data_IF_993995945168
#
_entry.id   IF_993995945168
#
_cell.length_a   1.000
_cell.length_b   1.000
_cell.length_c   1.000
_cell.angle_alpha   90.00
_cell.angle_beta   90.00
_cell.angle_gamma   90.00
#
_symmetry.space_group_name_H-M   'P 1'
#
loop_
_entity.id
_entity.type
_entity.pdbx_description
1 polymer ?
#
# COMPACT_ATOMS: atom_id res chain seq x y z
N UNK A 1 60.23 -7.99 28.86
CA UNK A 1 58.44 -8.54 28.96
C UNK A 1 57.87 -7.27 29.29
N UNK A 2 57.48 -6.78 28.13
CA UNK A 2 56.60 -6.03 27.94
C UNK A 2 54.81 -6.67 27.26
N UNK A 3 54.13 -5.80 28.07
CA UNK A 3 52.49 -6.60 27.71
C UNK A 3 52.38 -6.39 26.27
N UNK A 4 52.13 -7.07 25.84
CA UNK A 4 50.81 -6.98 24.52
C UNK A 4 49.76 -6.54 24.45
N UNK A 5 49.23 -5.47 23.13
CA UNK A 5 48.35 -4.79 23.16
C UNK A 5 46.90 -5.95 22.84
N UNK A 6 45.78 -6.03 23.39
CA UNK A 6 44.72 -6.27 23.10
C UNK A 6 43.91 -6.03 21.78
N UNK A 7 43.23 -6.89 21.09
CA UNK A 7 42.48 -6.09 19.90
C UNK A 7 41.02 -5.60 20.36
N UNK A 8 41.13 -4.31 19.99
CA UNK A 8 39.58 -3.53 20.09
C UNK A 8 38.83 -3.95 19.60
N UNK A 9 37.40 -4.35 20.06
CA UNK A 9 36.17 -4.55 18.63
C UNK A 9 35.72 -3.96 18.78
N UNK A 10 35.81 -3.23 17.32
CA UNK A 10 35.43 -2.03 16.86
C UNK A 10 33.59 -3.21 16.17
N UNK A 11 32.65 -2.70 17.33
CA UNK A 11 31.11 -3.35 16.84
C UNK A 11 31.15 -2.56 15.65
N UNK A 12 31.00 -3.22 14.38
CA UNK A 12 30.13 -2.66 13.63
C UNK A 12 28.51 -2.33 13.67
N UNK A 13 28.01 -1.11 14.28
CA UNK A 13 26.82 -0.52 14.16
C UNK A 13 26.42 -0.91 12.84
N UNK A 14 25.63 -1.83 12.35
CA UNK A 14 25.20 -2.57 10.98
C UNK A 14 23.31 -1.56 10.96
N UNK A 15 23.91 -0.26 10.35
CA UNK A 15 22.30 0.58 9.88
C UNK A 15 21.62 -0.39 9.19
N UNK A 16 20.26 0.06 9.40
CA UNK A 16 19.16 -0.88 8.98
C UNK A 16 19.53 -0.86 7.50
N UNK A 17 20.02 -1.57 6.45
CA UNK A 17 19.95 -1.13 4.92
C UNK A 17 18.18 -0.92 4.58
N UNK A 18 17.91 0.12 4.04
CA UNK A 18 17.01 0.21 3.42
C UNK A 18 17.03 -0.44 1.77
N UNK A 19 15.99 -0.91 1.86
CA UNK A 19 15.30 -2.00 0.88
C UNK A 19 15.60 -0.78 -0.92
N UNK A 20 16.75 -1.09 -1.14
CA UNK A 20 16.65 -0.76 -2.86
C UNK A 20 15.56 -1.00 -3.47
N UNK A 21 14.84 -0.11 -4.30
CA UNK A 21 13.74 -1.08 -4.86
C UNK A 21 14.46 -1.82 -6.37
N UNK A 22 14.17 -2.95 -6.49
CA UNK A 22 14.18 -3.96 -7.56
C UNK A 22 14.47 -3.17 -9.02
N UNK A 23 13.44 -2.17 -9.65
CA UNK A 23 13.70 -1.43 -10.61
C UNK A 23 14.90 -0.61 -10.71
N UNK A 24 15.34 0.10 -9.71
CA UNK A 24 16.34 1.47 -9.80
C UNK A 24 17.60 0.87 -10.29
N UNK A 25 18.26 -0.29 -10.64
CA UNK A 25 19.65 -1.03 -10.77
C UNK A 25 19.69 -1.07 -12.28
N UNK A 26 18.28 -1.07 -13.25
CA UNK A 26 18.52 -1.22 -14.36
C UNK A 26 17.43 -0.42 -15.55
N UNK A 27 17.44 0.97 -14.89
CA UNK A 27 16.96 2.25 -15.33
C UNK A 27 17.17 2.04 -17.06
N UNK A 28 16.52 2.27 -18.34
CA UNK A 28 17.43 1.88 -19.29
C UNK A 28 18.10 3.20 -19.64
N UNK A 29 17.50 4.45 -18.97
CA UNK A 29 17.80 6.00 -19.52
C UNK A 29 19.12 6.29 -18.76
N UNK A 30 19.30 5.81 -18.05
CA UNK A 30 21.22 6.00 -17.26
C UNK A 30 22.06 5.88 -17.89
N UNK A 31 22.54 6.29 -19.01
CA UNK A 31 23.81 6.36 -19.81
C UNK A 31 24.96 6.62 -18.79
N UNK A 32 24.73 7.62 -17.44
CA UNK A 32 25.65 7.74 -16.93
C UNK A 32 25.53 6.90 -15.85
N UNK A 33 26.82 6.95 -14.67
CA UNK A 33 26.72 6.70 -13.28
C UNK A 33 25.75 7.33 -12.77
N UNK A 34 24.74 7.37 -11.53
CA UNK A 34 23.80 8.23 -11.31
C UNK A 34 24.43 9.21 -10.20
N UNK A 35 24.41 10.32 -10.99
CA UNK A 35 24.71 11.90 -10.25
C UNK A 35 23.21 12.17 -9.84
N UNK A 36 23.44 12.06 -8.40
CA UNK A 36 22.66 12.35 -7.45
C UNK A 36 21.14 13.43 -8.02
N UNK A 37 20.59 13.79 -8.45
CA UNK A 37 19.52 14.94 -8.85
C UNK A 37 20.04 15.48 -7.81
N UNK A 38 20.82 16.86 -7.74
CA UNK A 38 20.72 18.12 -6.95
C UNK A 38 19.06 19.09 -7.32
N UNK A 39 18.69 18.44 -6.26
CA UNK A 39 17.03 19.20 -5.94
C UNK A 39 17.24 19.98 -5.58
N UNK A 40 17.06 21.30 -5.60
CA UNK A 40 17.31 23.05 -4.73
C UNK A 40 16.25 22.43 -3.49
N UNK A 41 17.29 23.12 -2.25
CA UNK A 41 15.58 23.07 -1.48
C UNK A 41 14.24 24.16 -1.39
N UNK A 42 14.68 24.66 -2.27
CA UNK A 42 13.05 25.53 -2.31
C UNK A 42 12.19 24.78 -2.94
N UNK A 43 12.31 24.19 -4.11
CA UNK A 43 11.55 22.84 -4.84
C UNK A 43 11.00 22.08 -3.97
N UNK A 44 11.50 21.17 -2.43
CA UNK A 44 11.31 20.62 -1.89
C UNK A 44 10.25 21.03 -0.78
N UNK A 45 10.86 22.91 -0.58
CA UNK A 45 10.01 23.34 0.56
C UNK A 45 8.28 23.34 -0.08
N UNK A 46 8.52 23.73 -1.30
CA UNK A 46 7.51 24.32 -2.31
C UNK A 46 6.44 22.94 -2.38
N UNK A 47 6.54 21.79 -2.08
CA UNK A 47 6.06 19.99 -2.79
C UNK A 47 5.59 20.08 -1.53
N UNK A 48 6.16 20.28 -0.24
CA UNK A 48 5.27 20.12 1.23
C UNK A 48 4.38 20.77 1.48
N UNK A 49 4.46 21.98 0.98
CA UNK A 49 3.36 23.06 0.98
C UNK A 49 2.09 22.72 0.46
N UNK A 50 2.38 22.09 -0.60
CA UNK A 50 1.64 21.39 -1.89
C UNK A 50 0.59 20.26 -1.39
N UNK A 51 1.39 19.43 -0.56
CA UNK A 51 1.27 18.30 0.53
C UNK A 51 0.28 18.19 1.61
N UNK A 52 0.67 19.20 2.21
CA UNK A 52 -0.02 19.73 3.51
C UNK A 52 -1.02 20.66 3.06
N UNK A 53 -1.29 21.31 1.61
CA UNK A 53 -2.72 22.36 1.68
C UNK A 53 -3.85 20.96 1.05
N UNK A 54 -2.91 20.02 0.06
CA UNK A 54 -4.15 18.66 -0.40
C UNK A 54 -4.49 18.15 1.09
N UNK A 55 -4.14 17.60 2.07
CA UNK A 55 -4.23 16.88 3.29
C UNK A 55 -5.29 17.67 3.99
N UNK A 56 -5.18 19.14 4.21
CA UNK A 56 -5.91 19.72 5.03
C UNK A 56 -7.35 19.99 4.40
N UNK A 57 -7.27 19.95 2.87
CA UNK A 57 -8.50 20.34 1.99
C UNK A 57 -9.16 19.15 1.78
N UNK A 58 -8.74 18.05 2.25
CA UNK A 58 -9.33 16.18 1.97
C UNK A 58 -9.59 15.90 3.09
N UNK A 59 -9.01 16.02 4.21
CA UNK A 59 -9.38 16.22 5.54
C UNK A 59 -9.03 14.33 5.46
N UNK A 60 -7.63 14.02 4.80
CA UNK A 60 -7.36 12.46 4.26
C UNK A 60 -7.39 11.88 5.75
N UNK A 61 -5.94 12.10 6.53
CA UNK A 61 -5.80 12.10 8.13
C UNK A 61 -6.94 11.96 9.02
N UNK A 62 -8.27 12.48 8.87
CA UNK A 62 -9.25 12.22 9.98
C UNK A 62 -9.74 11.24 9.43
N UNK A 63 -9.76 9.97 10.32
CA UNK A 63 -10.18 9.14 10.44
C UNK A 63 -11.75 9.24 11.35
N UNK A 64 -12.66 8.03 10.89
CA UNK A 64 -14.45 8.07 11.28
C UNK A 64 -13.98 8.32 12.85
N UNK A 65 -15.23 8.55 13.25
CA UNK A 65 -15.29 8.71 14.40
C UNK A 65 -15.14 7.04 15.55
N UNK A 66 -15.27 7.18 16.56
CA UNK A 66 -14.40 5.62 17.29
C UNK A 66 -15.14 4.94 16.81
N UNK A 67 -16.78 5.18 17.11
CA UNK A 67 -17.70 4.39 17.56
C UNK A 67 -17.91 3.71 15.93
N UNK A 68 -17.71 4.39 14.63
CA UNK A 68 -18.47 4.14 13.69
C UNK A 68 -17.13 3.57 13.20
N UNK A 69 -15.65 3.81 13.08
CA UNK A 69 -14.69 3.07 12.97
C UNK A 69 -14.53 1.39 13.64
N UNK A 70 -14.58 1.68 14.95
CA UNK A 70 -14.80 0.04 15.23
C UNK A 70 -16.03 -1.08 14.93
N UNK A 71 -16.68 -0.32 14.53
CA UNK A 71 -18.28 -0.87 13.95
C UNK A 71 -17.74 -1.32 12.31
N UNK A 72 -17.16 -0.60 11.10
CA UNK A 72 -16.48 -0.64 10.30
C UNK A 72 -15.11 -2.26 10.49
N UNK A 73 -14.56 -1.69 11.19
CA UNK A 73 -13.09 -2.71 11.34
C UNK A 73 -13.49 -4.16 11.53
N UNK A 74 -15.03 -4.26 12.31
CA UNK A 74 -15.42 -5.56 12.66
C UNK A 74 -16.34 -6.12 11.43
N UNK A 75 -16.74 -5.08 10.79
CA UNK A 75 -17.70 -5.47 9.95
C UNK A 75 -16.81 -6.22 8.42
N UNK A 76 -15.60 -5.37 8.40
CA UNK A 76 -14.67 -5.75 7.96
C UNK A 76 -13.59 -7.62 8.43
N UNK A 77 -13.67 -7.92 9.21
CA UNK A 77 -12.97 -8.85 10.10
C UNK A 77 -13.97 -10.00 9.37
N UNK A 78 -15.26 -9.79 9.75
CA UNK A 78 -16.11 -10.65 9.85
C UNK A 78 -16.48 -10.95 8.45
N UNK A 79 -17.12 -9.99 7.72
CA UNK A 79 -17.00 -10.32 5.98
C UNK A 79 -16.31 -10.20 4.83
N UNK A 80 -15.11 -9.80 4.84
CA UNK A 80 -14.10 -9.60 4.03
C UNK A 80 -12.87 -10.17 4.35
N UNK A 81 -12.37 -10.36 5.78
CA UNK A 81 -11.30 -11.26 5.86
C UNK A 81 -10.55 -12.66 5.25
N UNK A 82 -12.15 -13.64 5.11
CA UNK A 82 -12.23 -15.07 4.75
C UNK A 82 -11.74 -14.47 3.36
N UNK A 83 -12.00 -13.55 2.76
CA UNK A 83 -11.62 -13.47 1.01
C UNK A 83 -9.97 -13.16 0.30
N UNK A 84 -10.13 -11.95 2.11
CA UNK A 84 -8.10 -11.26 2.37
C UNK A 84 -7.77 -11.32 3.27
N UNK A 85 -7.32 -12.63 3.77
CA UNK A 85 -6.39 -12.71 4.84
C UNK A 85 -5.21 -12.26 5.03
N UNK A 86 -5.05 -11.23 4.23
CA UNK A 86 -3.95 -9.91 4.03
C UNK A 86 -3.24 -9.15 5.32
N UNK A 87 -4.53 -9.11 5.83
CA UNK A 87 -4.21 -7.94 6.95
C UNK A 87 -5.23 -8.91 8.25
N UNK A 88 -4.23 -8.27 9.12
CA UNK A 88 -4.38 -8.88 10.66
C UNK A 88 -4.89 -7.95 11.99
N UNK A 89 -5.36 -8.49 12.97
CA UNK A 89 -6.27 -7.48 13.68
C UNK A 89 -4.85 -6.79 14.25
N UNK A 90 -3.56 -6.98 14.63
CA UNK A 90 -2.64 -5.94 15.04
C UNK A 90 -2.21 -5.46 14.03
N UNK A 91 -2.74 -5.08 12.97
CA UNK A 91 -2.28 -4.17 11.96
C UNK A 91 -3.28 -2.75 12.07
N UNK A 92 -4.49 -3.02 12.74
CA UNK A 92 -5.32 -2.03 12.63
C UNK A 92 -5.64 -1.73 14.03
N UNK A 93 -5.40 -2.42 15.01
CA UNK A 93 -5.62 -2.38 17.06
C UNK A 93 -4.09 -1.73 17.18
N UNK A 94 -3.13 -1.61 16.68
CA UNK A 94 -1.94 -1.15 17.32
C UNK A 94 -2.08 0.22 17.41
N UNK A 95 -1.29 0.79 18.38
CA UNK A 95 -0.86 2.19 18.49
C UNK A 95 -0.29 3.06 17.65
N UNK A 96 0.49 1.99 16.80
CA UNK A 96 1.46 2.36 15.20
C UNK A 96 1.09 2.15 14.12
N UNK A 97 -0.61 1.78 14.28
CA UNK A 97 -1.62 1.05 12.90
C UNK A 97 -1.50 2.57 12.38
N UNK A 98 -1.05 2.35 10.68
CA UNK A 98 -1.50 3.30 9.52
C UNK A 98 -2.45 3.50 9.70
N UNK A 99 -2.73 5.33 9.51
CA UNK A 99 -4.05 5.92 9.44
C UNK A 99 -4.20 5.83 7.94
N UNK A 100 -3.42 5.15 6.64
CA UNK A 100 -4.03 4.50 5.50
C UNK A 100 -4.51 3.40 5.64
N UNK A 101 -3.74 2.63 6.17
CA UNK A 101 -4.41 1.04 6.36
C UNK A 101 -5.93 1.05 6.92
N UNK A 102 -6.16 2.12 8.07
CA UNK A 102 -7.11 2.14 8.48
C UNK A 102 -8.39 2.75 8.19
N UNK A 103 -8.35 3.72 7.23
CA UNK A 103 -8.92 4.52 6.18
C UNK A 103 -9.64 3.35 5.33
N UNK A 104 -8.46 2.23 4.27
CA UNK A 104 -8.72 1.45 3.52
C UNK A 104 -9.52 0.09 4.45
N UNK A 105 -9.35 0.03 5.53
CA UNK A 105 -10.19 -1.39 6.27
C UNK A 105 -11.79 -0.29 6.69
N UNK A 106 -11.79 0.85 6.85
CA UNK A 106 -12.86 1.40 7.43
C UNK A 106 -14.05 1.34 5.87
N UNK A 107 -12.93 1.26 4.24
CA UNK A 107 -13.43 1.44 3.30
C UNK A 107 -14.42 0.51 3.08
N UNK A 108 -13.38 -0.67 3.06
CA UNK A 108 -13.73 -2.27 2.88
C UNK A 108 -15.19 -2.45 3.84
N UNK A 109 -15.11 -2.75 5.06
CA UNK A 109 -16.62 -2.39 6.31
C UNK A 109 -17.43 -1.63 5.78
N UNK A 110 -17.28 -0.33 5.08
CA UNK A 110 -18.15 0.39 4.69
C UNK A 110 -19.09 -0.24 3.33
N UNK A 111 -18.25 -1.20 2.28
CA UNK A 111 -18.71 -1.33 1.48
C UNK A 111 -19.99 -2.93 1.62
N UNK A 112 -19.53 -3.27 2.64
CA UNK A 112 -19.61 -4.53 3.26
C UNK A 112 -21.74 -3.79 3.45
N UNK A 113 -21.87 -3.20 3.89
CA UNK A 113 -23.08 -2.44 4.49
C UNK A 113 -24.00 -2.41 3.63
N UNK A 114 -24.91 -2.50 3.75
CA UNK A 114 -26.36 -2.05 2.18
C UNK A 114 -27.17 -0.85 2.90
N UNK A 115 -26.80 0.23 2.16
CA UNK A 115 -27.81 1.64 2.29
C UNK A 115 -27.14 2.47 1.56
N UNK A 116 -27.72 3.19 1.14
CA UNK A 116 -27.31 4.72 0.56
C UNK A 116 -26.01 5.50 1.41
N UNK A 117 -26.08 5.59 2.97
CA UNK A 117 -25.47 6.78 3.70
C UNK A 117 -24.07 5.83 3.67
N UNK A 118 -24.02 4.00 3.15
CA UNK A 118 -22.87 3.49 3.28
C UNK A 118 -22.22 3.74 2.39
N UNK A 119 -22.62 3.99 1.29
CA UNK A 119 -22.01 4.05 -0.03
C UNK A 119 -21.55 5.42 -0.20
N UNK A 120 -22.51 6.40 0.09
CA UNK A 120 -22.04 8.14 0.67
C UNK A 120 -20.27 8.08 1.42
N UNK A 121 -20.39 7.22 2.35
CA UNK A 121 -19.66 7.15 3.40
C UNK A 121 -17.86 6.28 2.59
N UNK A 122 -18.49 5.26 1.46
CA UNK A 122 -17.40 4.46 1.39
C UNK A 122 -16.75 5.05 0.39
N UNK A 123 -17.62 6.13 -0.66
CA UNK A 123 -16.96 7.01 -2.07
C UNK A 123 -16.02 8.24 -0.90
N UNK A 124 -16.62 8.75 0.35
CA UNK A 124 -15.64 9.99 0.89
C UNK A 124 -14.39 9.29 1.42
N UNK A 125 -14.52 7.96 2.17
CA UNK A 125 -13.11 6.88 2.76
C UNK A 125 -12.51 6.90 1.20
N UNK A 126 -12.79 6.17 -0.05
CA UNK A 126 -12.28 6.06 -1.40
C UNK A 126 -11.37 7.07 -1.73
N UNK A 127 -11.83 8.46 -1.42
CA UNK A 127 -11.20 9.68 -1.89
C UNK A 127 -9.88 10.06 -0.97
N UNK A 128 -10.28 9.86 0.19
CA UNK A 128 -9.20 10.11 1.35
C UNK A 128 -8.03 9.41 1.34
N UNK A 129 -8.35 7.66 1.29
CA UNK A 129 -7.64 6.33 0.60
C UNK A 129 -6.06 6.38 -0.35
N UNK A 130 -7.40 7.51 -1.44
CA UNK A 130 -6.50 7.59 -2.60
C UNK A 130 -5.92 8.97 -2.73
N UNK A 131 -6.03 9.90 -1.67
CA UNK A 131 -5.42 10.89 -1.61
C UNK A 131 -3.81 10.44 -1.18
N UNK A 132 -4.31 9.95 0.10
CA UNK A 132 -3.13 9.46 0.95
C UNK A 132 -1.88 8.59 0.21
N UNK A 133 -2.48 7.97 -1.13
CA UNK A 133 -1.82 6.78 -1.92
C UNK A 133 -0.87 8.02 -2.80
N UNK A 134 -1.40 8.98 -3.45
CA UNK A 134 -1.08 9.87 -4.48
C UNK A 134 -0.32 10.68 -3.43
N UNK A 135 0.12 11.00 -2.54
CA UNK A 135 0.60 12.14 -1.82
C UNK A 135 2.07 11.22 -1.42
N UNK A 136 1.78 9.34 -0.96
CA UNK A 136 2.56 8.17 -0.96
C UNK A 136 3.05 8.91 0.94
N UNK A 137 1.80 9.11 1.32
CA UNK A 137 1.92 9.03 2.58
C UNK A 137 2.26 8.14 3.71
N UNK A 138 2.50 6.83 3.43
CA UNK A 138 2.21 5.68 3.81
C UNK A 138 4.31 5.10 3.88
N UNK A 139 5.09 5.33 4.82
CA UNK A 139 6.50 5.31 4.28
C UNK A 139 6.74 3.39 3.94
N UNK A 140 6.04 3.31 4.62
CA UNK A 140 6.20 1.32 5.30
C UNK A 140 5.72 0.54 3.65
N UNK A 141 6.25 0.43 2.65
CA UNK A 141 5.85 -0.45 1.59
C UNK A 141 5.05 -1.58 1.59
N UNK A 142 5.05 -2.20 2.81
CA UNK A 142 4.18 -3.61 3.30
C UNK A 142 2.86 -3.23 3.61
N UNK A 143 2.63 -2.02 3.98
CA UNK A 143 0.80 -1.40 4.75
C UNK A 143 0.79 -0.85 3.48
N UNK A 144 1.35 0.26 2.39
CA UNK A 144 1.17 0.24 0.78
C UNK A 144 0.30 -0.29 0.42
N UNK A 145 1.02 -1.58 0.52
CA UNK A 145 0.64 -2.96 -0.45
C UNK A 145 -0.22 -3.63 0.27
N UNK A 146 -0.88 -3.46 0.92
CA UNK A 146 -2.06 -4.19 1.98
C UNK A 146 -3.26 -3.05 1.73
N UNK A 147 -2.96 -1.77 1.68
CA UNK A 147 -3.98 -0.70 1.68
C UNK A 147 -4.11 -0.91 -0.43
N UNK A 148 -3.22 -1.05 -1.40
CA UNK A 148 -3.71 -1.30 -2.38
C UNK A 148 -4.47 -2.74 -2.52
N UNK A 149 -3.97 -3.64 -2.18
CA UNK A 149 -4.99 -4.87 -1.97
C UNK A 149 -6.10 -4.73 -1.94
N UNK A 150 -6.54 -3.63 -0.68
CA UNK A 150 -7.90 -3.57 -0.38
C UNK A 150 -8.78 -2.58 -1.38
N UNK A 151 -8.26 -1.67 -2.18
CA UNK A 151 -9.01 -0.91 -2.82
C UNK A 151 -9.03 -2.10 -4.70
N UNK A 152 -8.13 -3.15 -5.02
CA UNK A 152 -8.16 -4.00 -5.50
C UNK A 152 -9.23 -4.94 -5.68
N UNK A 153 -9.94 -4.99 -4.42
CA UNK A 153 -11.08 -5.72 -4.68
C UNK A 153 -12.34 -5.66 -4.87
N UNK A 154 -12.77 -4.18 -4.49
CA UNK A 154 -13.83 -3.49 -4.87
C UNK A 154 -14.04 -2.38 -5.67
N UNK A 155 -14.99 -2.21 -6.37
CA UNK A 155 -15.37 -1.02 -7.14
C UNK A 155 -16.59 -0.01 -6.08
N UNK A 156 -16.06 1.42 -6.06
CA UNK A 156 -16.92 2.20 -5.33
C UNK A 156 -17.66 2.65 -6.36
N UNK A 157 -17.63 2.82 -7.92
CA UNK A 157 -18.58 3.57 -8.62
C UNK A 157 -19.16 2.05 -9.25
N UNK A 158 -19.75 2.31 -9.26
CA UNK A 158 -21.09 1.77 -10.59
C UNK A 158 -20.21 0.86 -11.34
N UNK A 159 -20.45 -0.29 -12.57
CA UNK A 159 -19.75 -1.49 -13.29
C UNK A 159 -20.20 -0.37 -14.66
N UNK A 160 -21.30 0.25 -15.02
CA UNK A 160 -22.00 0.68 -16.00
C UNK A 160 -21.13 2.24 -15.87
N UNK A 161 -20.57 2.97 -15.12
CA UNK A 161 -19.57 3.97 -15.28
C UNK A 161 -18.17 3.75 -15.51
N UNK A 162 -17.76 3.95 -16.64
CA UNK A 162 -15.52 3.82 -17.11
C UNK A 162 -15.42 4.49 -15.70
N UNK A 163 -14.12 4.23 -15.79
CA UNK A 163 -13.60 4.84 -14.44
C UNK A 163 -11.97 4.33 -14.54
N UNK A 164 -11.25 5.19 -14.35
CA UNK A 164 -9.86 5.47 -14.54
C UNK A 164 -9.22 4.26 -13.30
N UNK A 165 -9.85 4.58 -12.40
CA UNK A 165 -8.98 4.26 -10.81
C UNK A 165 -10.35 2.76 -10.46
N UNK A 166 -10.73 2.03 -11.18
CA UNK A 166 -11.22 0.27 -10.44
C UNK A 166 -10.34 -0.40 -10.13
N UNK A 167 -10.90 -1.31 -9.68
CA UNK A 167 -10.38 -2.16 -9.24
C UNK A 167 -8.91 -3.04 -10.04
N UNK A 168 -9.39 -3.08 -11.43
CA UNK A 168 -8.06 -3.26 -12.33
C UNK A 168 -6.87 -2.43 -12.57
N UNK A 169 -7.09 -1.33 -11.88
CA UNK A 169 -6.07 -0.48 -12.13
C UNK A 169 -5.38 -0.54 -10.95
N UNK A 170 -5.80 -0.43 -9.99
CA UNK A 170 -5.49 -0.80 -8.69
C UNK A 170 -4.67 -1.70 -8.13
N UNK A 171 -5.20 -3.25 -8.96
CA UNK A 171 -4.50 -4.18 -9.05
C UNK A 171 -2.81 -4.15 -9.68
N UNK A 172 -3.19 -3.15 -11.07
CA UNK A 172 -1.96 -3.32 -12.04
C UNK A 172 -0.76 -2.51 -11.08
N UNK A 173 -1.61 -1.46 -10.44
CA UNK A 173 -0.15 -0.57 -9.18
C UNK A 173 0.09 -1.40 -8.11
N UNK A 174 -0.37 -2.39 -7.66
CA UNK A 174 -0.38 -3.13 -6.28
C UNK A 174 1.24 -4.24 -7.42
N UNK A 175 0.96 -4.76 -8.29
CA UNK A 175 1.93 -5.70 -8.72
C UNK A 175 3.07 -5.05 -8.92
N UNK A 176 2.81 -4.04 -9.60
CA UNK A 176 4.00 -2.99 -9.74
C UNK A 176 4.75 -2.78 -8.65
N UNK A 177 4.52 -2.67 -7.31
CA UNK A 177 4.57 -2.12 -6.39
C UNK A 177 5.98 -3.82 -5.91
N UNK A 178 4.77 -4.58 -6.09
CA UNK A 178 5.02 -5.86 -5.23
C UNK A 178 6.39 -6.32 -6.05
N UNK A 179 6.34 -6.31 -7.30
CA UNK A 179 7.74 -6.28 -8.21
C UNK A 179 8.80 -5.09 -7.83
N UNK A 180 8.52 -4.06 -7.61
CA UNK A 180 9.78 -3.16 -7.03
C UNK A 180 10.17 -3.67 -5.67
N UNK A 181 9.37 -3.77 -4.89
CA UNK A 181 9.79 -4.94 -3.47
C UNK A 181 10.30 -6.15 -4.08
N UNK A 182 10.70 -7.08 -5.50
CA UNK A 182 11.25 -7.71 -5.24
C UNK A 182 10.81 -9.29 -5.16
N UNK A 183 8.89 -9.35 -4.48
CA UNK A 183 8.32 -10.56 -4.39
C UNK A 183 8.18 -11.38 -5.32
N UNK A 184 8.57 -11.26 -6.50
CA UNK A 184 8.95 -12.20 -7.74
C UNK A 184 10.01 -13.63 -7.31
N UNK A 185 10.71 -13.02 -6.74
CA UNK A 185 11.86 -14.16 -6.43
C UNK A 185 11.69 -15.09 -4.86
N UNK A 186 12.28 -15.77 -5.00
CA UNK A 186 12.35 -16.58 -3.97
C UNK A 186 13.65 -16.06 -2.62
N UNK A 187 14.26 -15.50 -2.84
CA UNK A 187 15.34 -14.74 -2.28
C UNK A 187 15.14 -13.68 -1.12
N UNK A 188 13.93 -13.39 -1.66
CA UNK A 188 12.86 -12.12 -0.91
C UNK A 188 12.46 -12.52 0.39
N UNK A 189 12.16 -13.74 0.69
CA UNK A 189 11.65 -14.62 1.32
C UNK A 189 12.58 -14.96 2.37
N UNK A 190 13.93 -15.57 1.97
CA UNK A 190 14.56 -16.58 2.72
C UNK A 190 14.79 -15.60 4.19
N UNK A 191 15.02 -14.54 4.50
CA UNK A 191 14.68 -14.42 5.95
C UNK A 191 14.07 -12.87 6.15
N UNK A 192 13.15 -12.31 5.58
CA UNK A 192 11.68 -11.80 5.98
C UNK A 192 10.66 -12.28 7.00
N UNK A 193 10.70 -11.86 7.68
CA UNK A 193 9.73 -11.80 9.10
C UNK A 193 8.04 -12.09 8.54
N UNK A 194 8.17 -11.28 7.60
CA UNK A 194 6.34 -10.93 6.86
C UNK A 194 6.71 -12.01 5.81
N UNK A 195 6.92 -12.68 5.10
CA UNK A 195 7.41 -13.69 4.31
C UNK A 195 5.95 -14.48 3.94
N UNK A 196 5.68 -14.68 4.64
CA UNK A 196 4.44 -15.79 4.92
C UNK A 196 3.39 -14.55 4.46
N UNK A 197 3.32 -13.37 4.94
CA UNK A 197 2.15 -12.32 4.25
C UNK A 197 2.40 -11.95 3.15
N UNK A 198 3.34 -11.69 2.61
CA UNK A 198 3.66 -10.76 1.26
C UNK A 198 4.04 -12.09 0.59
N UNK A 199 4.05 -13.76 0.71
CA UNK A 199 4.06 -14.28 -0.26
C UNK A 199 2.41 -15.00 -0.87
N UNK A 200 1.63 -14.61 0.54
CA UNK A 200 -0.01 -14.43 0.09
C UNK A 200 -0.02 -13.40 -0.65
N UNK A 201 0.17 -11.69 -0.35
CA UNK A 201 0.40 -10.79 -1.29
C UNK A 201 0.49 -11.00 -2.62
N UNK A 202 1.81 -11.34 -2.68
CA UNK A 202 1.63 -11.53 -4.04
C UNK A 202 1.13 -12.66 -5.02
N UNK A 203 1.08 -13.79 -4.52
CA UNK A 203 0.00 -14.63 -4.93
C UNK A 203 -1.30 -14.21 -5.45
N UNK A 204 -1.91 -13.33 -4.48
CA UNK A 204 -3.35 -13.49 -4.69
C UNK A 204 -3.55 -11.91 -5.85
N UNK A 205 -2.27 -11.18 -5.80
CA UNK A 205 -2.45 -10.48 -7.11
C UNK A 205 -2.12 -10.77 -8.06
N UNK A 206 -1.36 -11.38 -8.38
CA UNK A 206 -1.24 -12.97 -9.45
C UNK A 206 -2.68 -13.09 -10.08
N UNK A 207 -3.35 -14.25 -9.13
CA UNK A 207 -4.49 -14.45 -9.42
C UNK A 207 -5.48 -13.61 -9.64
N UNK A 208 -5.53 -12.37 -8.99
CA UNK A 208 -6.78 -10.95 -9.56
C UNK A 208 -6.24 -10.60 -10.39
N UNK A 209 -5.06 -10.36 -11.08
CA UNK A 209 -4.49 -9.70 -12.58
C UNK A 209 -5.13 -11.06 -13.70
N UNK A 210 -4.87 -11.92 -13.12
CA UNK A 210 -5.56 -13.09 -14.15
C UNK A 210 -6.87 -13.29 -14.63
N UNK A 211 -7.38 -13.32 -13.47
CA UNK A 211 -9.12 -13.16 -13.66
C UNK A 211 -9.80 -11.89 -14.27
N UNK A 212 -8.89 -10.82 -14.17
CA UNK A 212 -9.53 -9.17 -14.44
C UNK A 212 -9.15 -9.23 -15.99
N UNK A 213 -7.89 -10.32 -16.90
CA UNK A 213 -7.58 -10.49 -17.65
C UNK A 213 -8.70 -11.26 -18.66
N UNK A 214 -9.13 -11.72 -18.40
CA UNK A 214 -10.13 -13.30 -18.75
C UNK A 214 -11.08 -12.35 -18.83
N UNK A 215 -11.64 -11.78 -17.42
CA UNK A 215 -13.17 -11.27 -17.96
C UNK A 215 -13.10 -9.94 -18.54
N UNK A 216 -12.18 -9.56 -18.85
CA UNK A 216 -11.93 -8.36 -19.55
C UNK A 216 -12.06 -8.76 -21.26
N UNK A 217 -11.64 -9.99 -21.40
CA UNK A 217 -11.63 -10.79 -22.81
C UNK A 217 -13.17 -11.53 -23.10
N UNK A 218 -14.07 -11.47 -22.07
CA UNK A 218 -15.20 -12.37 -22.29
C UNK A 218 -16.62 -11.75 -22.57
N UNK A 219 -16.05 -10.68 -23.78
CA UNK A 219 -17.51 -10.16 -24.86
C UNK A 219 -17.07 -10.61 -26.16
N UNK A 220 -17.23 -11.81 -26.51
CA UNK A 220 -17.49 -12.17 -28.13
C UNK A 220 -18.93 -11.12 -28.75
N UNK A 221 -18.81 -10.25 -28.88
CA UNK A 221 -19.90 -9.86 -29.68
C UNK A 221 -20.82 -10.88 -30.40
N UNK A 222 -22.01 -11.29 -30.24
CA UNK A 222 -23.40 -11.30 -31.09
C UNK A 222 -23.43 -9.96 -32.06
#
# INVERSE_FOLDING_TARGET
MGPLPSPESTRDEAQPKQQTGFIAAHSVLAFHEPTQPTVSEGSISQSLRVRDAILSATEAEILPVPALRRALTDAFFEQVFHNYAIISQEDVSSSHSSILLQQAVCLSGSLTRHGPESMHLAHTLYEKVKTLLYLDYETDNLTTLKALCLLSCWSVKPPDKISLDGPWYWTGVAIRLALQMGLHRESTYLDNPHAPCLRRIFWHLHVSQAVNLCLGKSEPGL
#
